data_IF_306705962020
#
_entry.id   IF_306705962020
#
_cell.length_a   1.000
_cell.length_b   1.000
_cell.length_c   1.000
_cell.angle_alpha   90.00
_cell.angle_beta   90.00
_cell.angle_gamma   90.00
#
_symmetry.space_group_name_H-M   'P 1'
#
loop_
_entity.id
_entity.type
_entity.pdbx_description
1 polymer ?
#
# COMPACT_ATOMS: atom_id res chain seq x y z
N UNK A 1 11.41 -1.26 8.67
CA UNK A 1 10.86 -2.11 9.03
C UNK A 1 10.88 -3.54 7.89
N UNK A 2 11.42 -4.31 8.86
CA UNK A 2 11.73 -5.66 8.08
C UNK A 2 9.99 -6.61 7.68
N UNK A 3 9.92 -6.77 6.56
CA UNK A 3 8.58 -7.29 6.27
C UNK A 3 8.36 -8.66 6.44
N UNK A 4 7.06 -9.22 6.79
CA UNK A 4 6.58 -10.60 6.59
C UNK A 4 5.58 -10.62 6.39
N UNK A 5 5.22 -11.93 5.71
CA UNK A 5 3.69 -12.20 5.38
C UNK A 5 2.52 -12.05 6.28
N UNK A 6 1.79 -11.56 5.57
CA UNK A 6 0.21 -11.14 6.56
C UNK A 6 0.42 -9.83 7.04
N UNK A 7 1.53 -9.24 7.11
CA UNK A 7 1.54 -7.81 8.04
C UNK A 7 1.01 -6.87 7.31
N UNK A 8 0.06 -6.15 7.70
CA UNK A 8 -0.70 -4.68 7.65
C UNK A 8 0.59 -3.90 6.87
N UNK A 9 0.49 -2.84 6.09
CA UNK A 9 1.16 -2.21 5.89
C UNK A 9 0.36 -0.83 4.73
N UNK A 10 1.06 0.05 4.99
CA UNK A 10 0.32 1.39 3.79
C UNK A 10 0.89 1.19 2.41
N UNK A 11 0.09 1.33 1.21
CA UNK A 11 0.71 1.58 0.04
C UNK A 11 0.72 2.52 -0.40
N UNK A 12 0.94 3.00 -1.74
CA UNK A 12 1.01 4.47 -1.83
C UNK A 12 0.67 4.37 -3.30
N UNK A 13 -0.59 4.89 -3.89
CA UNK A 13 -0.86 4.31 -5.19
C UNK A 13 -0.42 4.93 -6.42
N UNK A 14 -0.25 3.93 -7.15
CA UNK A 14 0.87 4.52 -8.64
C UNK A 14 0.49 5.44 -9.42
N UNK A 15 1.50 5.62 -10.29
CA UNK A 15 1.26 6.44 -11.29
C UNK A 15 0.12 6.01 -12.03
N UNK A 16 -0.75 6.68 -13.07
CA UNK A 16 -2.06 6.18 -13.76
C UNK A 16 -2.68 5.80 -12.86
N UNK A 17 -2.93 5.78 -11.94
CA UNK A 17 -4.12 5.71 -10.96
C UNK A 17 -5.11 6.75 -10.76
N UNK A 18 -6.28 6.78 -10.56
CA UNK A 18 -6.79 8.59 -10.87
C UNK A 18 -6.85 9.24 -9.31
N UNK A 19 -6.33 8.26 -8.16
CA UNK A 19 -6.07 8.53 -6.81
C UNK A 19 -4.12 8.33 -6.41
N UNK A 20 -3.52 8.21 -7.33
CA UNK A 20 -2.12 8.33 -7.67
C UNK A 20 -1.63 9.63 -6.13
N UNK A 21 -1.14 8.58 -5.17
CA UNK A 21 -0.35 8.90 -4.11
C UNK A 21 -1.23 9.17 -2.99
N UNK A 22 -2.31 8.27 -3.30
CA UNK A 22 -3.68 8.28 -2.03
C UNK A 22 -2.75 7.03 -1.77
N UNK A 23 -3.04 7.22 -0.10
CA UNK A 23 -2.62 5.82 0.74
C UNK A 23 -3.71 4.73 0.67
N UNK A 24 -3.04 3.57 0.90
CA UNK A 24 -4.56 2.61 1.07
C UNK A 24 -3.77 1.66 2.07
N UNK A 25 -4.53 0.57 2.57
CA UNK A 25 -3.84 0.13 3.43
C UNK A 25 -3.71 -1.41 2.59
N UNK A 26 -2.43 -2.38 3.08
CA UNK A 26 -2.47 -3.37 2.07
C UNK A 26 -1.82 -4.70 3.25
N UNK A 27 -2.02 -5.76 2.21
CA UNK A 27 -1.27 -7.20 3.00
C UNK A 27 -0.41 -7.37 2.71
N UNK A 28 0.94 -7.84 2.65
CA UNK A 28 1.99 -8.58 2.16
C UNK A 28 1.66 -10.34 1.99
N UNK A 29 1.73 -10.65 0.72
CA UNK A 29 1.36 -12.18 0.07
C UNK A 29 2.57 -12.68 0.13
N UNK A 30 3.24 -12.12 -0.22
CA UNK A 30 4.71 -12.70 -0.78
C UNK A 30 6.22 -11.66 -0.01
N UNK A 31 6.79 -12.18 0.56
CA UNK A 31 8.32 -11.36 0.71
C UNK A 31 9.43 -12.44 0.16
N UNK A 32 10.30 -11.55 -0.63
CA UNK A 32 11.32 -11.54 -1.29
C UNK A 32 12.95 -11.40 -1.13
N UNK A 33 13.77 -11.98 -1.09
CA UNK A 33 14.88 -11.83 -0.82
C UNK A 33 15.45 -10.61 -0.82
N UNK A 34 16.56 -9.71 -0.23
CA UNK A 34 16.90 -8.33 -1.03
C UNK A 34 18.00 -8.76 -1.53
N UNK A 35 17.12 -7.81 -2.76
CA UNK A 35 18.31 -8.13 -4.21
C UNK A 35 19.77 -7.79 -4.15
N UNK A 36 20.05 -6.87 -2.91
CA UNK A 36 21.57 -6.60 -3.15
C UNK A 36 22.20 -7.82 -1.63
N UNK A 37 21.44 -8.47 -0.94
CA UNK A 37 21.93 -9.76 0.03
C UNK A 37 21.91 -10.81 -0.70
N UNK A 38 22.01 -12.05 0.22
CA UNK A 38 22.76 -13.56 -0.14
C UNK A 38 21.16 -13.92 -0.15
N UNK A 39 19.96 -13.56 -0.20
CA UNK A 39 18.85 -14.14 -0.46
C UNK A 39 18.04 -13.50 0.84
N UNK A 40 18.51 -12.88 2.00
CA UNK A 40 18.28 -12.39 3.19
C UNK A 40 16.38 -11.21 2.80
N UNK A 41 16.21 -11.57 4.03
CA UNK A 41 15.06 -10.74 3.91
C UNK A 41 15.48 -9.47 4.92
N UNK A 42 15.20 -8.35 4.53
CA UNK A 42 15.68 -7.16 5.05
C UNK A 42 15.04 -6.20 5.18
N UNK A 43 14.86 -4.45 5.43
CA UNK A 43 14.19 -3.62 4.94
C UNK A 43 14.05 -3.41 3.16
N UNK A 44 15.26 -3.67 2.65
CA UNK A 44 15.71 -3.92 1.06
C UNK A 44 14.47 -4.70 0.39
N UNK A 45 14.06 -5.52 1.00
CA UNK A 45 13.66 -6.63 0.75
C UNK A 45 12.11 -6.43 0.26
N UNK A 46 11.78 -6.74 -1.37
CA UNK A 46 10.27 -6.36 -1.95
C UNK A 46 9.34 -7.24 -1.55
N UNK A 47 7.98 -7.17 -1.45
CA UNK A 47 7.27 -7.71 -1.22
C UNK A 47 5.74 -7.62 -2.34
N UNK A 48 5.46 -8.93 -2.62
CA UNK A 48 3.70 -8.64 -3.32
C UNK A 48 2.90 -8.15 -2.13
N UNK A 49 1.53 -7.21 -2.63
CA UNK A 49 0.63 -7.17 -1.49
C UNK A 49 -0.60 -7.52 -2.18
N UNK A 50 -1.74 -7.55 -1.19
CA UNK A 50 -2.80 -7.39 -1.96
C UNK A 50 -3.53 -5.67 -1.01
N UNK A 51 -3.97 -5.03 -1.78
CA UNK A 51 -4.17 -3.59 -2.06
C UNK A 51 -5.69 -3.22 -1.57
N UNK A 52 -6.21 -3.11 -0.31
CA UNK A 52 -7.92 -3.07 -0.12
C UNK A 52 -7.98 -0.92 -0.63
N UNK A 53 -9.21 -1.60 -1.48
CA UNK A 53 -9.26 0.02 -2.33
C UNK A 53 -10.67 0.80 -1.52
N UNK A 54 -10.77 1.87 -1.88
CA UNK A 54 -11.90 2.21 -1.54
C UNK A 54 -12.75 2.18 -2.02
N UNK A 55 -14.43 1.74 -2.02
CA UNK A 55 -15.80 1.40 -2.81
C UNK A 55 -16.00 2.22 -4.32
N UNK A 56 -15.72 3.18 -4.11
CA UNK A 56 -15.38 4.14 -5.47
C UNK A 56 -14.29 4.03 -6.50
N UNK A 57 -13.72 3.03 -6.30
CA UNK A 57 -12.15 2.77 -6.59
C UNK A 57 -12.01 1.32 -7.42
N UNK A 58 -13.35 0.58 -6.73
CA UNK A 58 -13.50 -0.43 -7.35
C UNK A 58 -14.19 -1.20 -8.93
N UNK A 59 -14.81 -0.14 -9.50
CA UNK A 59 -15.48 0.20 -10.80
C UNK A 59 -14.28 0.66 -12.01
N UNK A 60 -14.53 0.11 -12.84
CA UNK A 60 -13.90 0.71 -14.37
C UNK A 60 -12.47 1.50 -14.03
N UNK A 61 -11.50 0.52 -13.44
CA UNK A 61 -10.30 1.11 -12.89
C UNK A 61 -9.55 -0.06 -13.41
N UNK A 62 -7.84 0.47 -14.27
CA UNK A 62 -7.15 -0.69 -14.62
C UNK A 62 -6.43 -1.24 -13.43
N UNK A 63 -6.56 -1.04 -12.32
CA UNK A 63 -5.68 -1.57 -11.35
C UNK A 63 -6.46 -1.80 -10.20
N UNK A 64 -7.73 -2.30 -10.57
CA UNK A 64 -8.63 -2.66 -9.67
C UNK A 64 -9.76 -3.33 -9.86
N UNK A 65 -10.24 -4.63 -9.48
CA UNK A 65 -11.36 -5.34 -10.18
C UNK A 65 -12.88 -4.98 -8.79
N UNK A 66 -13.75 -5.88 -9.15
CA UNK A 66 -15.01 -5.40 -8.39
C UNK A 66 -14.84 -5.98 -6.85
N UNK A 67 -13.79 -6.69 -6.78
CA UNK A 67 -13.34 -7.35 -5.31
C UNK A 67 -12.95 -6.47 -4.49
N UNK A 68 -12.89 -5.30 -5.02
CA UNK A 68 -12.59 -3.83 -3.80
C UNK A 68 -10.83 -4.67 -3.77
N UNK A 69 -9.77 -4.94 -4.33
CA UNK A 69 -8.57 -5.11 -4.23
C UNK A 69 -7.85 -5.03 -5.27
N UNK A 70 -6.67 -5.00 -5.34
CA UNK A 70 -5.67 -5.10 -6.03
C UNK A 70 -3.87 -5.49 -5.92
N UNK A 71 -4.01 -6.58 -6.81
CA UNK A 71 -2.54 -7.00 -6.35
C UNK A 71 -1.54 -6.36 -7.18
N UNK A 72 -0.44 -6.34 -5.92
CA UNK A 72 0.90 -5.45 -6.65
C UNK A 72 1.61 -6.75 -6.48
N UNK A 73 2.55 -6.66 -7.51
CA UNK A 73 3.76 -7.24 -7.27
C UNK A 73 5.11 -6.60 -7.10
N UNK A 74 6.13 -7.22 -6.53
CA UNK A 74 7.19 -6.76 -6.46
C UNK A 74 7.69 -4.98 -5.73
N UNK A 75 6.84 -4.69 -4.66
CA UNK A 75 7.04 -3.47 -4.38
C UNK A 75 7.83 -3.34 -3.12
N UNK A 76 8.77 -2.19 -3.62
CA UNK A 76 9.79 -1.61 -2.75
C UNK A 76 9.54 -0.83 -1.46
N UNK A 77 9.82 -0.86 -0.09
CA UNK A 77 10.03 0.10 0.73
C UNK A 77 10.08 1.29 0.93
N UNK A 78 9.53 2.40 1.19
CA UNK A 78 10.10 3.98 0.84
C UNK A 78 9.40 4.42 1.99
N UNK A 79 10.39 4.30 3.44
CA UNK A 79 9.96 4.90 4.24
C UNK A 79 9.76 6.38 4.63
N UNK A 80 9.86 7.43 3.36
CA UNK A 80 9.44 8.42 3.41
C UNK A 80 7.50 8.44 3.39
N UNK A 81 7.09 7.36 2.52
CA UNK A 81 5.73 7.14 2.50
C UNK A 81 4.85 8.22 1.41
N UNK A 82 5.67 8.60 0.39
CA UNK A 82 5.61 9.58 -0.26
C UNK A 82 5.24 9.18 -1.78
N UNK A 83 6.44 8.01 -2.11
CA UNK A 83 7.12 7.46 -3.89
C UNK A 83 5.48 6.48 -3.85
N UNK A 84 4.62 7.11 -5.28
CA UNK A 84 4.00 6.08 -5.63
C UNK A 84 4.52 4.77 -6.01
N UNK A 85 3.61 4.01 -5.96
CA UNK A 85 4.05 2.65 -6.03
C UNK A 85 4.97 1.73 -5.29
N UNK A 86 5.54 2.09 -3.96
CA UNK A 86 5.75 2.14 -2.90
C UNK A 86 5.18 1.80 -1.16
N UNK A 87 5.12 0.85 -0.59
CA UNK A 87 4.81 0.40 0.58
C UNK A 87 5.79 1.14 1.84
N UNK A 88 5.20 1.62 2.88
CA UNK A 88 5.81 1.65 4.05
C UNK A 88 5.00 1.19 5.17
N UNK A 89 5.32 1.26 6.53
CA UNK A 89 4.59 1.21 7.78
C UNK A 89 3.64 1.67 7.56
N UNK A 90 2.46 1.02 8.86
CA UNK A 90 1.30 2.50 8.55
C UNK A 90 1.72 3.75 9.89
N UNK A 91 1.12 4.68 9.29
CA UNK A 91 1.72 6.16 10.09
C UNK A 91 1.48 5.40 11.58
N UNK A 92 1.84 6.40 12.20
CA UNK A 92 2.00 6.80 13.66
C UNK A 92 0.52 7.38 13.69
N UNK A 93 0.12 7.42 15.20
CA UNK A 93 -1.42 7.62 15.55
C UNK A 93 -1.20 9.25 16.24
N UNK A 94 -1.91 10.61 15.42
CA UNK A 94 -1.50 11.50 15.08
C UNK A 94 -0.86 12.43 14.23
N UNK A 95 -0.99 11.82 13.20
CA UNK A 95 -0.14 12.35 11.94
C UNK A 95 -1.56 12.57 11.27
N UNK A 96 -1.38 13.83 10.05
CA UNK A 96 -2.13 14.16 9.01
C UNK A 96 -3.01 12.66 8.60
N UNK A 97 -4.64 12.52 8.19
CA UNK A 97 -5.39 12.04 7.44
C UNK A 97 -4.63 12.15 6.15
N UNK A 98 -4.61 10.44 5.75
CA UNK A 98 -4.07 10.51 4.48
C UNK A 98 -4.83 10.46 3.52
N UNK A 99 -6.14 10.58 4.13
CA UNK A 99 -7.33 10.59 2.55
C UNK A 99 -8.39 11.25 3.66
N UNK A 100 -9.23 12.05 2.70
CA UNK A 100 -10.13 13.04 3.44
C UNK A 100 -11.27 13.15 3.75
N UNK A 101 -11.68 12.98 5.10
CA UNK A 101 -12.73 12.54 5.99
C UNK A 101 -14.02 12.83 4.95
N UNK A 102 -15.02 12.40 4.40
CA UNK A 102 -16.31 12.59 3.97
C UNK A 102 -17.20 13.11 5.39
N UNK A 103 -17.59 14.12 4.58
CA UNK A 103 -18.81 15.23 5.65
C UNK A 103 -20.02 14.09 6.70
N UNK A 104 -20.24 13.17 5.80
CA UNK A 104 -21.45 12.80 6.26
C UNK A 104 -20.76 11.61 7.49
N UNK A 105 -19.70 10.61 7.48
CA UNK A 105 -18.71 10.52 8.16
C UNK A 105 -18.34 10.75 9.70
N UNK A 106 -17.98 12.32 9.89
CA UNK A 106 -17.58 13.56 10.45
C UNK A 106 -19.05 13.83 11.65
N UNK A 107 -20.14 13.21 11.10
CA UNK A 107 -21.47 13.58 11.76
C UNK A 107 -21.93 12.10 12.90
N UNK A 108 -21.30 11.36 12.45
CA UNK A 108 -21.60 9.47 13.08
C UNK A 108 -21.31 9.75 14.56
#
# INVERSE_FOLDING_TARGET
>A
MIPSIGRIVHYVLPEGHKNKGGHRAAMTTAVYGDPRGKGEITEASPVDLRVFLQPHERQGTAFGGPEGFMDVEVSFQDASGTKPGTWHEPEKVGQPAQTPARPEMAKA
#
